data_IF_577261125490
#
_entry.id   IF_577261125490
#
_cell.length_a   1.000
_cell.length_b   1.000
_cell.length_c   1.000
_cell.angle_alpha   90.00
_cell.angle_beta   90.00
_cell.angle_gamma   90.00
#
_symmetry.space_group_name_H-M   'P 1'
#
loop_
_entity.id
_entity.type
_entity.pdbx_description
1 polymer ?
#
# COMPACT_ATOMS: atom_id res chain seq x y z
N UNK A 1 -2.51 20.74 -104.39
CA UNK A 1 -2.64 22.26 -102.99
C UNK A 1 -4.24 21.49 -103.11
N UNK A 2 -4.62 21.80 -101.76
CA UNK A 2 -5.98 21.97 -100.89
C UNK A 2 -5.77 22.05 -99.55
N UNK A 3 -5.96 22.84 -99.36
CA UNK A 3 -5.43 23.30 -97.07
C UNK A 3 -6.35 22.16 -96.22
N UNK A 4 -5.61 22.01 -95.39
CA UNK A 4 -6.62 21.22 -94.61
C UNK A 4 -6.82 22.32 -92.96
N UNK A 5 -7.52 22.76 -92.98
CA UNK A 5 -8.00 23.92 -91.41
C UNK A 5 -7.27 23.28 -90.12
N UNK A 6 -6.80 23.24 -89.57
CA UNK A 6 -6.23 22.94 -88.09
C UNK A 6 -7.29 23.77 -87.06
N UNK A 7 -7.98 22.74 -86.87
CA UNK A 7 -8.97 23.36 -85.60
C UNK A 7 -8.08 23.36 -84.31
N UNK A 8 -7.95 24.52 -83.54
CA UNK A 8 -7.41 24.60 -82.10
C UNK A 8 -8.28 24.01 -80.95
N UNK A 9 -8.18 22.66 -80.63
CA UNK A 9 -9.12 22.18 -78.95
C UNK A 9 -8.02 23.16 -77.79
N UNK A 10 -8.31 23.82 -76.96
CA UNK A 10 -8.01 24.67 -76.20
C UNK A 10 -8.07 23.79 -74.83
N UNK A 11 -7.17 23.07 -74.48
CA UNK A 11 -6.84 22.50 -73.30
C UNK A 11 -6.83 23.15 -72.12
N UNK A 12 -8.08 23.27 -71.16
CA UNK A 12 -7.78 23.75 -70.35
C UNK A 12 -7.94 23.03 -68.93
N UNK A 13 -6.35 23.58 -67.86
CA UNK A 13 -6.07 22.70 -67.16
C UNK A 13 -6.93 21.77 -65.91
N UNK A 14 -7.20 21.02 -65.81
CA UNK A 14 -7.80 20.48 -64.68
C UNK A 14 -6.62 20.77 -63.32
N UNK A 15 -7.25 21.48 -62.43
CA UNK A 15 -6.79 21.83 -61.04
C UNK A 15 -6.96 20.62 -59.91
N UNK A 16 -6.76 20.03 -60.35
CA UNK A 16 -7.19 18.49 -58.73
C UNK A 16 -6.69 18.82 -57.90
N UNK A 17 -7.35 20.05 -56.83
CA UNK A 17 -6.99 19.85 -55.27
C UNK A 17 -6.84 18.72 -54.27
N UNK A 18 -6.17 18.14 -54.30
CA UNK A 18 -5.54 17.60 -53.33
C UNK A 18 -6.15 17.85 -51.83
N UNK A 19 -7.15 17.40 -51.39
CA UNK A 19 -7.41 17.94 -49.67
C UNK A 19 -6.80 16.56 -49.36
N UNK A 20 -5.21 17.14 -48.70
CA UNK A 20 -4.86 15.92 -47.86
C UNK A 20 -5.71 16.29 -46.36
N UNK A 21 -6.52 15.09 -46.31
CA UNK A 21 -7.04 15.46 -44.54
C UNK A 21 -5.88 14.75 -43.90
N UNK A 22 -5.24 15.98 -43.06
CA UNK A 22 -4.20 15.26 -42.13
C UNK A 22 -5.32 14.47 -40.85
N UNK A 23 -5.26 13.84 -40.24
CA UNK A 23 -5.71 13.18 -38.80
C UNK A 23 -5.69 14.64 -38.17
N UNK A 24 -6.67 14.55 -37.26
CA UNK A 24 -7.23 15.34 -36.13
C UNK A 24 -5.68 15.41 -35.08
N UNK A 25 -4.86 15.96 -35.42
CA UNK A 25 -3.59 16.27 -33.93
C UNK A 25 -4.07 16.19 -32.83
N UNK A 26 -3.86 15.42 -32.28
CA UNK A 26 -4.43 15.06 -30.72
C UNK A 26 -3.90 15.88 -30.23
N UNK A 27 -3.86 17.22 -29.69
CA UNK A 27 -3.12 17.63 -28.96
C UNK A 27 -3.17 17.25 -27.57
N UNK A 28 -1.39 17.03 -27.29
CA UNK A 28 -1.44 16.13 -25.87
C UNK A 28 -1.61 17.76 -24.88
N UNK A 29 -2.73 16.77 -23.90
CA UNK A 29 -2.99 17.96 -23.07
C UNK A 29 -1.65 18.56 -22.08
N UNK A 30 -1.72 19.55 -21.75
CA UNK A 30 -0.54 20.32 -21.29
C UNK A 30 -0.40 19.25 -19.53
N UNK A 31 0.88 18.30 -19.20
CA UNK A 31 1.16 17.72 -18.68
C UNK A 31 0.78 18.20 -17.55
N UNK A 32 -0.84 18.07 -16.67
CA UNK A 32 -0.90 18.49 -15.23
C UNK A 32 0.08 17.79 -14.23
N UNK A 33 0.97 18.51 -13.61
CA UNK A 33 1.70 17.72 -12.31
C UNK A 33 0.58 17.92 -11.63
N UNK A 34 0.12 16.81 -10.81
CA UNK A 34 -0.46 16.37 -9.76
C UNK A 34 0.43 16.59 -8.36
N UNK A 35 -0.03 16.85 -7.14
CA UNK A 35 1.10 16.91 -6.19
C UNK A 35 -0.10 16.92 -4.82
N UNK A 36 0.06 15.33 -4.47
CA UNK A 36 -0.43 14.85 -3.48
C UNK A 36 -0.02 15.29 -2.21
N UNK A 37 -0.87 15.65 -1.39
CA UNK A 37 -0.41 15.43 0.08
C UNK A 37 0.15 14.10 0.80
N UNK A 38 0.99 14.43 1.78
CA UNK A 38 2.08 13.19 2.18
C UNK A 38 0.82 12.15 2.60
N UNK A 39 0.44 13.11 3.63
CA UNK A 39 -1.13 12.18 4.50
C UNK A 39 -1.91 11.43 3.41
N UNK A 40 -2.26 11.70 2.65
CA UNK A 40 -2.86 11.09 1.41
C UNK A 40 -2.27 10.17 0.91
N UNK A 41 -0.92 10.30 0.57
CA UNK A 41 0.20 9.02 -0.08
C UNK A 41 -0.12 8.01 1.12
N UNK A 42 0.06 8.50 2.95
CA UNK A 42 0.25 7.30 3.68
C UNK A 42 -1.22 6.65 4.30
N UNK A 43 -2.51 7.28 3.64
CA UNK A 43 -3.45 6.98 3.63
C UNK A 43 -3.65 5.73 2.21
N UNK A 44 -3.20 6.09 1.51
CA UNK A 44 -3.42 5.17 0.28
C UNK A 44 -2.82 3.60 0.73
N UNK A 45 -1.20 4.19 0.68
CA UNK A 45 -0.26 3.06 1.53
C UNK A 45 -1.42 2.01 2.70
N UNK A 46 -1.41 2.84 3.90
CA UNK A 46 -2.36 1.92 4.33
C UNK A 46 -3.62 0.98 4.51
N UNK A 47 -4.43 1.64 3.20
CA UNK A 47 -5.68 1.23 2.96
C UNK A 47 -5.19 -0.29 2.14
N UNK A 48 -4.30 0.31 1.52
CA UNK A 48 -3.87 -1.41 0.67
C UNK A 48 -3.19 -2.14 1.23
N UNK A 49 -2.47 -1.81 2.30
CA UNK A 49 -1.50 -2.86 3.39
C UNK A 49 -2.36 -3.63 4.12
N UNK A 50 -3.29 -2.68 5.14
CA UNK A 50 -4.31 -3.23 5.95
C UNK A 50 -5.30 -4.44 4.78
N UNK A 51 -5.45 -4.05 3.59
CA UNK A 51 -6.53 -5.07 2.64
C UNK A 51 -5.73 -6.22 2.59
N UNK A 52 -4.37 -6.32 2.63
CA UNK A 52 -3.35 -7.49 1.95
C UNK A 52 -3.83 -8.55 3.45
N UNK A 53 -3.28 -7.54 4.18
CA UNK A 53 -3.20 -8.23 5.63
C UNK A 53 -4.74 -8.45 6.06
N UNK A 54 -5.73 -8.17 6.02
CA UNK A 54 -7.26 -8.58 6.51
C UNK A 54 -7.49 -9.57 5.63
N UNK A 55 -7.26 -9.73 4.25
CA UNK A 55 -7.91 -10.80 3.10
C UNK A 55 -6.94 -11.92 3.31
N UNK A 56 -5.12 -12.08 3.65
CA UNK A 56 -4.39 -12.96 4.17
C UNK A 56 -5.10 -13.85 6.07
N UNK A 57 -5.78 -12.67 6.71
CA UNK A 57 -5.74 -13.47 7.82
C UNK A 57 -7.26 -14.08 7.49
N UNK A 58 -8.33 -13.46 6.99
CA UNK A 58 -9.20 -13.89 6.80
C UNK A 58 -9.43 -15.44 6.20
N UNK A 59 -8.92 -15.05 5.12
CA UNK A 59 -9.31 -15.46 3.51
C UNK A 59 -8.38 -16.60 3.66
N UNK A 60 -7.27 -16.51 4.34
CA UNK A 60 -6.00 -17.98 4.39
C UNK A 60 -6.02 -18.30 5.68
N UNK A 61 -5.59 -17.65 6.18
CA UNK A 61 -5.26 -18.61 7.84
C UNK A 61 -6.34 -18.85 8.53
N UNK A 62 -7.51 -18.60 8.53
CA UNK A 62 -8.36 -18.32 9.52
C UNK A 62 -9.35 -19.81 8.65
N UNK A 63 -9.88 -19.26 7.11
CA UNK A 63 -10.71 -20.17 6.52
C UNK A 63 -9.67 -21.32 6.44
N UNK A 64 -8.11 -21.74 6.36
CA UNK A 64 -7.62 -23.36 6.66
C UNK A 64 -7.16 -23.38 7.98
N UNK A 65 -7.61 -22.62 9.54
CA UNK A 65 -7.19 -23.43 10.54
C UNK A 65 -8.53 -23.77 10.50
N UNK A 66 -10.13 -23.06 10.75
CA UNK A 66 -11.10 -23.79 10.49
C UNK A 66 -11.37 -24.88 9.78
N UNK A 67 -10.88 -25.42 8.43
CA UNK A 67 -11.17 -26.45 7.63
C UNK A 67 -10.19 -27.32 8.33
N UNK A 68 -9.72 -27.54 9.16
CA UNK A 68 -8.16 -28.38 10.07
C UNK A 68 -7.22 -28.52 9.12
N UNK A 69 -6.71 -27.73 7.96
CA UNK A 69 -5.97 -28.18 6.66
C UNK A 69 -4.54 -27.82 7.27
N UNK A 70 -4.07 -26.46 7.64
CA UNK A 70 -3.25 -25.42 8.07
C UNK A 70 -3.09 -24.42 9.36
N UNK A 71 -2.70 -24.75 10.03
CA UNK A 71 -1.98 -23.32 11.32
C UNK A 71 -1.30 -22.18 10.49
N UNK A 72 -1.23 -21.05 11.67
CA UNK A 72 -0.53 -19.87 11.27
C UNK A 72 0.63 -20.27 12.40
N UNK A 73 1.83 -20.28 12.43
CA UNK A 73 2.71 -20.63 13.15
C UNK A 73 3.96 -19.75 13.34
N UNK A 74 4.58 -19.47 14.72
CA UNK A 74 5.82 -18.20 14.74
C UNK A 74 6.96 -19.32 13.79
N UNK A 75 6.96 -20.27 13.91
CA UNK A 75 8.43 -21.15 13.14
C UNK A 75 7.92 -21.97 11.93
N UNK A 76 6.70 -21.04 11.23
CA UNK A 76 5.89 -21.64 10.04
C UNK A 76 6.95 -22.30 8.84
N UNK A 77 8.19 -21.77 8.53
CA UNK A 77 8.98 -22.15 7.06
C UNK A 77 9.80 -23.58 7.32
N UNK A 78 10.07 -23.98 8.88
CA UNK A 78 10.43 -25.22 9.29
C UNK A 78 9.31 -26.19 9.70
N UNK A 79 8.45 -25.47 9.94
CA UNK A 79 6.91 -26.66 10.63
C UNK A 79 6.53 -26.46 9.36
N UNK A 80 6.64 -25.97 8.27
CA UNK A 80 5.77 -26.02 6.90
C UNK A 80 4.24 -25.65 7.12
N UNK A 81 3.64 -24.92 8.01
CA UNK A 81 2.40 -23.99 8.49
C UNK A 81 2.55 -22.59 7.86
N UNK A 82 1.85 -22.08 7.87
CA UNK A 82 1.47 -20.77 7.00
C UNK A 82 1.95 -19.48 8.43
N UNK A 83 2.83 -18.28 7.63
CA UNK A 83 2.77 -17.12 8.00
C UNK A 83 2.01 -16.93 9.64
N UNK A 84 2.24 -16.02 10.94
CA UNK A 84 1.30 -15.62 11.31
C UNK A 84 1.03 -13.80 10.29
N UNK A 85 -0.17 -13.20 10.70
CA UNK A 85 -0.66 -12.12 10.24
C UNK A 85 0.73 -10.85 10.11
N UNK A 86 1.48 -11.01 11.53
CA UNK A 86 2.81 -10.31 11.33
C UNK A 86 3.50 -10.73 11.14
N UNK A 87 3.63 -11.87 11.07
CA UNK A 87 5.01 -12.20 10.39
C UNK A 87 4.88 -11.93 8.59
N UNK A 88 3.46 -11.96 7.87
CA UNK A 88 3.31 -11.80 6.31
C UNK A 88 3.77 -10.10 6.38
N UNK A 89 3.06 -9.19 7.55
CA UNK A 89 3.15 -8.06 7.27
C UNK A 89 5.11 -7.71 7.13
N UNK A 90 5.37 -7.98 8.22
CA UNK A 90 7.15 -7.97 7.78
C UNK A 90 7.86 -8.46 6.83
N UNK A 91 7.13 -9.45 6.15
CA UNK A 91 7.98 -10.11 4.92
C UNK A 91 7.49 -9.42 3.68
N UNK A 92 6.52 -8.76 3.84
CA UNK A 92 6.11 -7.56 2.72
C UNK A 92 6.28 -6.76 2.60
N UNK A 93 7.54 -6.20 4.05
CA UNK A 93 7.85 -5.22 3.69
C UNK A 93 9.41 -5.27 3.72
N UNK A 94 9.77 -6.34 3.66
CA UNK A 94 11.18 -6.53 3.74
C UNK A 94 11.14 -6.73 1.78
N UNK A 95 10.26 -7.14 1.58
CA UNK A 95 10.43 -7.00 0.26
C UNK A 95 10.20 -5.93 -0.44
N UNK A 96 8.99 -5.32 -0.06
CA UNK A 96 9.21 -3.84 -0.70
C UNK A 96 10.10 -2.41 -0.60
N UNK A 97 11.05 -3.61 0.26
CA UNK A 97 12.40 -2.93 0.62
C UNK A 97 13.51 -2.94 -0.74
N UNK A 98 13.12 -4.06 -0.36
CA UNK A 98 14.26 -4.82 -2.04
C UNK A 98 13.76 -3.69 -3.74
N UNK A 99 12.42 -3.29 -3.56
CA UNK A 99 12.41 -2.13 -5.26
C UNK A 99 12.87 -0.91 -5.03
N UNK A 100 13.85 -0.62 -4.04
CA UNK A 100 14.60 0.55 -3.94
C UNK A 100 13.92 1.66 -2.69
N UNK A 101 12.69 1.81 -2.98
CA UNK A 101 11.88 2.18 -2.04
C UNK A 101 12.52 2.65 -1.02
N UNK A 102 12.30 3.49 -0.31
CA UNK A 102 13.05 3.68 1.50
C UNK A 102 11.57 3.92 1.99
N UNK A 103 10.40 3.19 1.50
CA UNK A 103 9.18 3.58 2.28
C UNK A 103 9.43 2.32 3.56
N UNK A 104 8.97 2.40 4.24
CA UNK A 104 8.77 1.48 5.58
C UNK A 104 7.55 1.08 5.84
N UNK A 105 7.14 0.02 6.97
CA UNK A 105 6.18 0.06 7.51
C UNK A 105 6.20 -1.46 8.66
N UNK A 106 5.24 -1.21 9.43
CA UNK A 106 5.48 -2.49 10.57
C UNK A 106 5.05 -2.45 11.61
N UNK A 107 4.62 -3.47 12.33
CA UNK A 107 3.23 -3.53 13.79
C UNK A 107 4.46 -2.88 14.89
N UNK A 108 3.61 -2.01 15.58
CA UNK A 108 4.25 -1.83 16.86
C UNK A 108 2.67 -2.07 17.90
N UNK A 109 3.14 -2.38 19.37
CA UNK A 109 1.78 -2.51 19.77
C UNK A 109 2.10 -1.98 21.33
N UNK A 110 1.13 -1.97 22.68
CA UNK A 110 1.94 -1.73 23.84
C UNK A 110 2.04 -2.89 24.49
N UNK A 111 1.37 -4.40 24.08
CA UNK A 111 1.71 -5.08 24.30
C UNK A 111 1.92 -6.10 23.70
N UNK A 112 3.18 -6.25 23.33
CA UNK A 112 3.93 -6.68 21.77
C UNK A 112 4.45 -8.16 22.52
N UNK A 113 4.06 -9.17 21.80
CA UNK A 113 4.39 -10.50 21.59
C UNK A 113 5.73 -10.80 21.74
N UNK A 114 6.12 -9.97 19.97
CA UNK A 114 7.27 -10.33 19.82
C UNK A 114 8.07 -8.94 20.24
N UNK A 115 9.31 -8.96 21.24
CA UNK A 115 9.68 -7.21 21.81
C UNK A 115 9.91 -6.48 20.78
N UNK A 116 10.51 -6.70 19.36
CA UNK A 116 10.82 -6.18 17.80
C UNK A 116 9.49 -5.49 18.00
N UNK A 117 8.34 -5.57 18.38
CA UNK A 117 7.17 -4.71 18.10
C UNK A 117 6.89 -3.42 19.26
N UNK A 118 7.65 -3.85 19.91
CA UNK A 118 7.51 -2.55 20.87
C UNK A 118 7.76 -1.21 20.12
N UNK A 119 7.02 -0.01 20.87
CA UNK A 119 7.59 1.14 20.34
C UNK A 119 8.73 1.47 20.79
N UNK A 120 9.96 2.24 19.35
CA UNK A 120 11.35 2.50 19.37
C UNK A 120 11.38 3.95 20.02
N UNK A 121 10.09 4.94 20.08
CA UNK A 121 10.34 6.11 20.57
C UNK A 121 9.17 6.25 21.39
N UNK A 122 9.37 7.64 22.36
CA UNK A 122 8.29 8.15 22.71
C UNK A 122 6.77 8.75 22.01
N UNK A 123 7.36 9.09 20.78
CA UNK A 123 6.68 9.91 19.71
C UNK A 123 5.50 8.62 19.27
N UNK A 124 5.90 7.12 19.21
CA UNK A 124 5.07 5.76 18.80
C UNK A 124 4.67 5.17 19.80
N UNK A 125 5.07 5.92 20.83
CA UNK A 125 4.50 5.06 22.28
C UNK A 125 3.09 5.92 22.39
N UNK A 126 3.38 7.49 21.96
CA UNK A 126 2.39 8.54 22.22
C UNK A 126 1.15 8.21 21.30
N UNK A 127 1.67 8.06 19.79
CA UNK A 127 0.54 7.32 18.79
C UNK A 127 0.41 5.86 19.41
N UNK A 128 0.29 5.09 19.51
CA UNK A 128 -0.17 3.79 20.27
C UNK A 128 -1.23 4.34 20.87
N UNK A 129 -1.12 5.02 22.14
CA UNK A 129 -1.73 5.85 22.94
C UNK A 129 -2.86 6.03 22.35
N UNK A 130 -2.79 7.21 21.67
CA UNK A 130 -3.69 8.07 20.78
C UNK A 130 -4.36 7.16 19.40
N UNK A 131 -4.12 6.12 18.98
CA UNK A 131 -5.03 5.61 17.96
C UNK A 131 -5.98 3.98 18.91
N UNK A 132 -5.07 4.27 20.10
CA UNK A 132 -6.33 2.97 20.97
C UNK A 132 -7.32 3.90 21.20
N UNK A 133 -7.25 5.18 21.67
CA UNK A 133 -8.30 6.47 22.06
C UNK A 133 -9.30 6.58 21.11
N UNK A 134 -8.95 6.79 19.95
CA UNK A 134 -9.45 7.64 18.81
C UNK A 134 -9.00 6.39 17.57
N UNK A 135 -9.38 5.54 17.40
CA UNK A 135 -9.04 5.15 16.30
C UNK A 135 -9.17 4.98 14.96
N UNK A 136 -9.87 5.92 14.55
CA UNK A 136 -10.70 6.10 13.57
C UNK A 136 -9.52 7.35 12.59
N UNK A 137 -8.84 7.91 14.02
CA UNK A 137 -7.56 9.46 13.62
C UNK A 137 -6.20 8.88 13.36
N UNK A 138 -5.57 8.52 12.45
CA UNK A 138 -4.31 8.37 12.63
C UNK A 138 -3.20 9.07 13.35
N UNK A 139 -2.08 9.19 13.81
CA UNK A 139 -1.19 10.02 15.07
C UNK A 139 -0.15 10.32 13.77
N UNK A 140 -0.23 11.09 13.45
CA UNK A 140 1.50 11.82 12.16
C UNK A 140 2.07 12.62 12.91
N UNK A 141 3.65 12.60 11.96
CA UNK A 141 4.50 13.22 12.58
C UNK A 141 5.96 13.24 11.72
N UNK A 142 6.72 13.80 12.07
CA UNK A 142 8.19 14.21 11.36
C UNK A 142 9.08 12.83 12.56
N UNK A 143 9.93 11.94 11.98
CA UNK A 143 10.91 11.42 12.62
C UNK A 143 12.38 11.40 11.41
N UNK A 144 13.19 11.07 12.29
CA UNK A 144 14.66 11.17 11.47
C UNK A 144 15.44 10.06 12.34
N UNK A 145 15.46 8.93 11.60
CA UNK A 145 16.15 7.90 11.53
C UNK A 145 17.71 8.23 10.80
N UNK A 146 18.68 7.91 11.80
CA UNK A 146 20.16 8.60 11.24
C UNK A 146 19.92 9.95 10.46
N UNK A 147 20.55 9.91 9.10
CA UNK A 147 20.67 11.24 8.40
C UNK A 147 19.10 11.37 7.52
N UNK A 148 18.31 10.36 7.75
CA UNK A 148 16.89 10.05 6.87
C UNK A 148 15.85 11.02 7.61
N UNK A 149 15.29 11.78 7.20
CA UNK A 149 14.03 12.19 7.32
C UNK A 149 12.51 11.34 6.81
N UNK A 150 11.69 11.38 8.02
CA UNK A 150 10.68 10.11 7.25
C UNK A 150 9.19 11.14 7.95
N UNK A 151 8.43 11.31 7.10
CA UNK A 151 6.86 11.45 7.29
C UNK A 151 6.38 10.45 8.06
N UNK A 152 6.15 10.31 9.45
CA UNK A 152 5.78 8.64 10.12
C UNK A 152 3.74 9.23 10.24
N UNK A 153 3.33 8.24 10.25
CA UNK A 153 2.01 8.30 10.32
C UNK A 153 1.69 6.21 11.07
N UNK A 154 0.73 6.38 12.10
CA UNK A 154 0.61 4.94 12.89
C UNK A 154 -1.05 5.42 12.99
N UNK A 155 -1.44 4.37 12.36
CA UNK A 155 -2.91 3.39 12.59
C UNK A 155 -3.17 2.37 13.06
N UNK A 156 -4.59 2.80 13.81
CA UNK A 156 -4.58 1.39 14.52
C UNK A 156 -5.05 0.08 13.90
N UNK A 157 -4.60 -1.06 14.68
CA UNK A 157 -4.87 -2.10 13.97
C UNK A 157 -5.32 -2.92 15.07
N UNK A 158 -6.82 -3.16 14.33
CA UNK A 158 -8.36 -3.92 14.99
C UNK A 158 -7.68 -5.83 14.51
N UNK A 159 -8.05 -6.17 15.95
CA UNK A 159 -8.47 -7.76 16.33
C UNK A 159 -9.58 -7.85 15.43
N UNK A 160 -9.32 -8.33 13.85
CA UNK A 160 -10.61 -8.81 12.77
C UNK A 160 -10.85 -10.23 13.07
N UNK A 161 -9.91 -10.94 13.23
CA UNK A 161 -10.32 -12.59 13.46
C UNK A 161 -10.08 -13.16 14.40
N UNK A 162 -10.43 -14.72 14.61
CA UNK A 162 -10.23 -15.07 15.92
C UNK A 162 -9.25 -15.75 16.04
N UNK A 163 -8.43 -16.15 14.98
CA UNK A 163 -6.93 -16.33 15.04
C UNK A 163 -6.02 -15.56 15.68
N UNK A 164 -6.15 -14.16 15.81
CA UNK A 164 -5.42 -13.40 15.91
C UNK A 164 -5.83 -13.36 17.32
N UNK A 165 -6.89 -12.73 18.10
CA UNK A 165 -7.24 -13.06 19.36
C UNK A 165 -7.03 -14.09 19.78
N UNK A 166 -7.13 -15.36 19.55
CA UNK A 166 -7.08 -16.42 20.41
C UNK A 166 -5.37 -16.60 20.64
N UNK A 167 -4.69 -15.98 19.52
CA UNK A 167 -3.47 -16.38 19.30
C UNK A 167 -2.99 -15.46 20.60
N UNK A 168 -3.08 -14.20 20.48
CA UNK A 168 -2.40 -13.42 21.57
C UNK A 168 -3.02 -13.50 23.22
N UNK A 169 -4.00 -14.33 22.84
CA UNK A 169 -4.94 -14.47 24.84
C UNK A 169 -4.49 -15.87 24.82
N UNK A 170 -3.93 -16.58 24.46
CA UNK A 170 -3.13 -17.85 24.69
C UNK A 170 -1.80 -17.95 24.72
N UNK A 171 -1.22 -17.11 23.90
CA UNK A 171 0.36 -17.24 24.17
C UNK A 171 0.93 -16.96 25.58
N UNK A 172 2.06 -17.83 25.66
CA UNK A 172 2.47 -17.91 27.18
C UNK A 172 3.35 -16.39 27.48
N UNK A 173 3.82 -15.43 25.85
CA UNK A 173 4.47 -14.35 26.50
C UNK A 173 3.67 -13.14 25.94
N UNK A 174 2.51 -13.21 26.00
CA UNK A 174 1.39 -11.86 25.73
C UNK A 174 1.65 -11.00 27.19
N UNK A 175 1.60 -10.04 26.96
CA UNK A 175 1.40 -9.07 28.03
C UNK A 175 0.21 -8.88 28.60
N UNK A 176 -0.83 -8.91 27.39
CA UNK A 176 -2.35 -9.12 27.71
C UNK A 176 -2.85 -10.18 26.98
N UNK A 177 -4.39 -10.79 27.82
CA UNK A 177 -5.07 -12.00 27.63
C UNK A 177 -6.13 -12.17 27.29
N UNK A 178 -6.81 -10.70 27.24
CA UNK A 178 -8.06 -10.39 27.29
C UNK A 178 -9.22 -9.47 26.00
N UNK A 179 -8.05 -9.06 24.92
CA UNK A 179 -8.12 -8.62 23.58
C UNK A 179 -9.55 -9.49 22.70
N UNK A 180 -10.69 -8.65 22.59
CA UNK A 180 -11.87 -8.84 22.17
C UNK A 180 -11.90 -8.31 20.49
N UNK A 181 -12.88 -8.97 19.68
CA UNK A 181 -13.02 -8.58 18.34
C UNK A 181 -13.47 -6.83 18.37
N UNK A 182 -12.33 -6.35 17.26
CA UNK A 182 -12.53 -4.96 17.09
C UNK A 182 -11.92 -3.95 17.50
N UNK A 183 -11.16 -4.90 18.98
CA UNK A 183 -10.63 -3.89 20.06
C UNK A 183 -8.76 -3.25 18.70
N UNK A 184 -8.62 -2.48 19.12
CA UNK A 184 -7.11 -1.93 19.13
C UNK A 184 -6.07 -2.99 19.41
N UNK A 185 -5.24 -3.75 18.71
CA UNK A 185 -4.67 -4.68 19.26
C UNK A 185 -3.11 -4.19 19.13
N UNK A 186 -2.69 -3.16 18.28
CA UNK A 186 -1.52 -2.50 18.03
C UNK A 186 -1.29 -1.41 17.19
N UNK A 187 -0.57 -0.97 16.34
CA UNK A 187 -0.74 -0.04 14.88
C UNK A 187 0.23 -0.71 13.96
N UNK A 188 -0.45 0.27 12.64
CA UNK A 188 0.48 -0.32 11.71
C UNK A 188 1.23 1.11 11.39
N UNK A 189 2.02 1.42 11.25
CA UNK A 189 3.62 2.14 11.59
C UNK A 189 3.45 2.30 9.91
N UNK A 190 3.44 3.68 9.22
CA UNK A 190 4.18 3.66 7.88
C UNK A 190 4.70 4.91 8.13
N UNK A 191 6.17 4.64 7.53
CA UNK A 191 7.47 5.99 7.45
C UNK A 191 7.33 6.12 5.46
N UNK A 192 7.01 7.62 5.34
CA UNK A 192 7.53 7.82 3.67
C UNK A 192 8.56 8.43 3.94
N UNK A 193 9.73 8.73 3.06
CA UNK A 193 10.89 9.63 3.13
C UNK A 193 11.00 10.67 2.62
N UNK A 194 11.17 12.04 3.15
CA UNK A 194 10.86 13.31 2.59
C UNK A 194 11.61 13.53 1.81
N UNK A 195 12.84 12.59 1.55
CA UNK A 195 13.17 12.88 -0.03
C UNK A 195 13.76 11.64 -0.53
N UNK A 196 13.11 11.47 -1.62
CA UNK A 196 13.09 10.14 -2.38
C UNK A 196 14.11 9.68 -3.20
#
# INVERSE_FOLDING_TARGET
MRGRTVRSFALAPLIVLGILLAPPSHAAEPSRTVTLPIEAVADYLHAVIEAHRTFYTLQVVERLQQQGKLVASENWRAAHTLPLPAQFLRETNDLASLTGTKIRYRLIGLWPINRQNAPATEAEKAGLEQVQQHPEQPHTGLTTTGTERYFQAIYADRAVAQACIGCHNAHPKSPKHDFKAGEVMGAIVIQIPLEP
#
